data_IF_009254226938
#
_entry.id   IF_009254226938
#
_cell.length_a   1.000
_cell.length_b   1.000
_cell.length_c   1.000
_cell.angle_alpha   90.00
_cell.angle_beta   90.00
_cell.angle_gamma   90.00
#
_symmetry.space_group_name_H-M   'P 1'
#
loop_
_entity.id
_entity.type
_entity.pdbx_description
1 polymer ?
#
# COMPACT_ATOMS: atom_id res chain seq x y z
N UNK A 1 7.02 -40.31 4.76
CA UNK A 1 7.73 -39.83 3.38
C UNK A 1 8.07 -38.56 3.58
N UNK A 2 9.00 -37.68 3.91
CA UNK A 2 8.89 -36.88 3.56
C UNK A 2 9.78 -35.63 2.88
N UNK A 3 9.08 -34.53 2.54
CA UNK A 3 9.64 -34.04 1.04
C UNK A 3 11.03 -33.36 1.09
N UNK A 4 11.98 -33.14 0.12
CA UNK A 4 13.22 -33.02 -0.58
C UNK A 4 13.32 -31.88 -0.15
N UNK A 5 13.79 -31.02 0.32
CA UNK A 5 14.63 -29.94 0.67
C UNK A 5 14.65 -28.70 -0.50
N UNK A 6 14.26 -27.48 -0.66
CA UNK A 6 14.46 -26.49 -1.63
C UNK A 6 15.78 -26.36 -1.61
N UNK A 7 15.86 -26.09 -3.12
CA UNK A 7 17.31 -25.39 -3.74
C UNK A 7 17.75 -24.26 -3.20
N UNK A 8 19.21 -24.15 -2.82
CA UNK A 8 19.36 -23.04 -1.72
C UNK A 8 19.84 -22.04 -3.06
N UNK A 9 19.30 -20.66 -2.35
CA UNK A 9 19.49 -19.38 -3.47
C UNK A 9 20.62 -19.12 -4.07
N UNK A 10 20.61 -18.62 -4.62
CA UNK A 10 22.13 -18.25 -5.77
C UNK A 10 23.10 -17.32 -4.72
N UNK A 11 23.70 -17.58 -3.91
CA UNK A 11 25.13 -17.14 -3.62
C UNK A 11 25.34 -15.46 -4.13
N UNK A 12 25.14 -14.97 -3.24
CA UNK A 12 24.94 -12.95 -3.31
C UNK A 12 26.71 -12.67 -3.00
N UNK A 13 27.50 -13.57 -3.58
CA UNK A 13 29.46 -13.31 -3.53
C UNK A 13 29.46 -12.38 -4.31
N UNK A 14 29.84 -11.36 -3.68
CA UNK A 14 30.23 -10.19 -4.82
C UNK A 14 30.19 -8.76 -4.17
N UNK A 15 29.93 -8.19 -3.23
CA UNK A 15 30.25 -7.20 -2.45
C UNK A 15 31.85 -7.24 -2.09
N UNK A 16 32.52 -7.12 -3.04
CA UNK A 16 34.10 -6.92 -2.73
C UNK A 16 34.43 -6.06 -2.40
N UNK A 17 35.05 -6.43 -1.24
CA UNK A 17 35.73 -5.60 0.20
C UNK A 17 35.99 -4.33 -0.68
N UNK A 18 35.80 -2.95 0.11
CA UNK A 18 35.95 -1.87 -0.16
C UNK A 18 37.40 -1.60 0.60
N UNK A 19 38.17 -2.33 -0.54
CA UNK A 19 39.68 -2.41 -0.14
C UNK A 19 40.19 -0.99 -1.42
N UNK A 20 40.87 0.13 -1.20
CA UNK A 20 41.40 0.67 -2.42
C UNK A 20 41.41 0.99 -3.61
N UNK A 21 40.54 2.57 -3.37
CA UNK A 21 40.49 2.99 -4.52
C UNK A 21 41.29 3.63 -4.16
N UNK A 22 42.76 4.00 -5.08
CA UNK A 22 43.77 4.78 -5.27
C UNK A 22 43.69 6.43 -5.60
N UNK A 23 44.27 6.81 -5.10
CA UNK A 23 44.52 8.52 -5.09
C UNK A 23 44.51 9.07 -6.27
N UNK A 24 44.51 10.04 -6.80
CA UNK A 24 44.06 10.60 -7.91
C UNK A 24 43.23 10.42 -9.10
N UNK A 25 41.74 11.07 -8.82
CA UNK A 25 41.20 10.98 -10.28
C UNK A 25 40.51 13.03 -9.77
N UNK A 26 41.06 13.86 -10.79
CA UNK A 26 40.21 14.87 -10.64
C UNK A 26 39.18 14.90 -11.40
N UNK A 27 38.37 15.64 -10.41
CA UNK A 27 36.69 15.37 -10.40
C UNK A 27 36.62 16.94 -10.97
N UNK A 28 36.87 16.74 -12.61
CA UNK A 28 36.46 17.78 -13.22
C UNK A 28 34.68 17.74 -13.57
N UNK A 29 34.10 18.40 -12.72
CA UNK A 29 32.63 18.81 -13.10
C UNK A 29 31.59 17.84 -13.74
N UNK A 30 31.45 17.31 -12.71
CA UNK A 30 29.86 16.74 -12.88
C UNK A 30 28.58 17.61 -12.76
N UNK A 31 28.04 17.80 -13.30
CA UNK A 31 27.03 19.37 -13.27
C UNK A 31 25.99 18.46 -12.50
N UNK A 32 26.08 18.76 -10.97
CA UNK A 32 24.95 18.48 -9.96
C UNK A 32 23.63 18.60 -10.36
N UNK A 33 23.36 17.48 -10.80
CA UNK A 33 21.59 17.12 -11.31
C UNK A 33 20.77 17.85 -10.53
N UNK A 34 20.61 19.39 -10.89
CA UNK A 34 19.54 20.04 -10.13
C UNK A 34 18.01 19.79 -10.37
N UNK A 35 17.77 19.00 -9.61
CA UNK A 35 16.23 18.75 -9.31
C UNK A 35 14.99 19.89 -9.95
N UNK A 36 14.22 19.12 -10.96
CA UNK A 36 13.83 20.31 -11.28
C UNK A 36 12.67 21.29 -10.38
N UNK A 37 12.61 22.37 -10.44
CA UNK A 37 11.92 23.54 -9.92
C UNK A 37 10.80 23.17 -9.41
N UNK A 38 10.31 23.31 -8.21
CA UNK A 38 9.19 23.42 -7.63
C UNK A 38 8.12 23.46 -8.53
N UNK A 39 7.26 23.53 -9.35
CA UNK A 39 5.92 24.26 -10.14
C UNK A 39 5.58 24.80 -8.95
N UNK A 40 5.71 26.05 -9.41
CA UNK A 40 5.41 27.40 -8.64
C UNK A 40 3.52 27.88 -8.91
N UNK A 41 3.14 27.21 -10.14
CA UNK A 41 1.98 26.86 -10.59
C UNK A 41 0.80 25.85 -10.40
N UNK A 42 -1.03 26.47 -9.69
CA UNK A 42 -1.18 25.03 -10.15
C UNK A 42 -1.96 24.50 -11.31
N UNK A 43 -2.05 23.46 -11.88
CA UNK A 43 -2.54 23.41 -13.22
C UNK A 43 -3.91 24.03 -13.60
N UNK A 44 -4.37 23.59 -14.41
CA UNK A 44 -5.93 24.25 -14.98
C UNK A 44 -6.39 23.36 -14.50
N UNK A 45 -7.76 23.38 -13.73
CA UNK A 45 -9.04 23.04 -13.38
C UNK A 45 -9.45 21.62 -14.52
N UNK A 46 -8.96 22.13 -15.48
CA UNK A 46 -9.54 20.74 -16.86
C UNK A 46 -8.53 19.67 -16.30
N UNK A 47 -7.51 19.90 -16.68
CA UNK A 47 -6.04 18.72 -16.03
C UNK A 47 -6.88 18.42 -15.11
N UNK A 48 -6.35 18.45 -13.54
CA UNK A 48 -6.94 18.24 -12.18
C UNK A 48 -8.59 17.34 -12.69
N UNK A 49 -9.22 17.94 -13.16
CA UNK A 49 -10.89 17.53 -13.38
C UNK A 49 -10.94 15.94 -13.83
N UNK A 50 -9.84 15.65 -15.29
CA UNK A 50 -9.19 14.73 -16.03
C UNK A 50 -8.61 13.78 -14.95
N UNK A 51 -8.00 13.76 -14.40
CA UNK A 51 -7.16 13.21 -13.50
C UNK A 51 -7.83 12.35 -12.28
N UNK A 52 -9.09 13.40 -11.73
CA UNK A 52 -10.19 12.80 -10.98
C UNK A 52 -11.10 11.78 -11.65
N UNK A 53 -11.06 12.07 -13.29
CA UNK A 53 -12.26 10.99 -13.62
C UNK A 53 -11.75 9.77 -14.05
N UNK A 54 -10.40 9.53 -13.97
CA UNK A 54 -9.27 8.48 -13.81
C UNK A 54 -9.61 7.95 -12.68
N UNK A 55 -9.77 8.51 -11.31
CA UNK A 55 -9.30 7.46 -10.29
C UNK A 55 -11.38 7.42 -9.75
N UNK A 56 -12.22 8.22 -9.77
CA UNK A 56 -13.54 8.29 -9.60
C UNK A 56 -14.06 7.08 -10.09
N UNK A 57 -13.87 6.79 -11.69
CA UNK A 57 -14.93 5.70 -12.33
C UNK A 57 -13.54 4.45 -12.48
N UNK A 58 -12.55 4.27 -11.88
CA UNK A 58 -11.73 2.96 -11.98
C UNK A 58 -12.08 2.22 -10.93
N UNK A 59 -12.38 0.78 -11.40
CA UNK A 59 -12.80 -0.03 -10.32
C UNK A 59 -11.19 -0.54 -9.47
N UNK A 60 -10.39 -0.30 -9.94
CA UNK A 60 -8.78 -0.84 -9.32
C UNK A 60 -8.46 0.02 -8.91
N UNK A 61 -9.18 1.82 -8.56
CA UNK A 61 -8.07 2.35 -7.93
C UNK A 61 -10.11 2.55 -6.59
N UNK A 62 -10.72 1.27 -6.25
CA UNK A 62 -11.06 1.29 -5.21
C UNK A 62 -10.49 1.75 -3.75
N UNK A 63 -9.82 2.61 -3.41
CA UNK A 63 -9.96 3.18 -1.87
C UNK A 63 -9.82 2.11 -0.83
N UNK A 64 -8.71 1.73 -0.15
CA UNK A 64 -8.76 0.83 0.85
C UNK A 64 -10.05 0.89 1.54
N UNK A 65 -10.31 2.32 1.62
CA UNK A 65 -11.79 2.48 2.49
C UNK A 65 -12.74 1.85 2.01
N UNK A 66 -13.00 1.77 0.43
CA UNK A 66 -14.29 0.71 0.02
C UNK A 66 -14.12 -0.64 0.27
N UNK A 67 -12.94 -1.48 0.61
CA UNK A 67 -12.73 -2.65 1.24
C UNK A 67 -13.10 -2.60 2.59
N UNK A 68 -12.53 -1.68 3.34
CA UNK A 68 -12.52 -1.68 5.13
C UNK A 68 -14.21 -1.40 5.25
N UNK A 69 -15.12 -0.40 4.57
CA UNK A 69 -16.67 -0.59 4.68
C UNK A 69 -17.43 -1.44 4.43
N UNK A 70 -17.23 -2.13 3.52
CA UNK A 70 -17.93 -3.77 3.06
C UNK A 70 -17.85 -4.59 4.32
N UNK A 71 -16.44 -4.99 4.57
CA UNK A 71 -15.78 -5.57 5.76
C UNK A 71 -16.84 -5.09 6.99
N UNK A 72 -16.90 -3.84 7.57
CA UNK A 72 -17.88 -3.61 8.70
C UNK A 72 -19.06 -3.65 8.41
N UNK A 73 -19.91 -3.29 7.28
CA UNK A 73 -20.91 -3.98 6.85
C UNK A 73 -21.29 -5.42 6.93
N UNK A 74 -20.44 -6.01 6.70
CA UNK A 74 -20.47 -7.75 6.66
C UNK A 74 -20.48 -7.74 8.82
N UNK A 75 -19.40 -7.25 9.59
CA UNK A 75 -19.30 -7.39 10.80
C UNK A 75 -20.78 -6.67 11.89
N UNK A 76 -21.32 -5.65 10.97
CA UNK A 76 -22.43 -5.14 11.64
C UNK A 76 -23.68 -6.20 11.85
N UNK A 77 -23.77 -6.68 10.04
CA UNK A 77 -25.45 -7.97 10.19
C UNK A 77 -24.76 -9.23 11.26
N UNK A 78 -23.53 -9.24 11.34
CA UNK A 78 -23.14 -10.69 12.36
C UNK A 78 -23.97 -10.39 14.03
N UNK A 79 -23.29 -8.94 14.06
CA UNK A 79 -23.39 -7.89 15.48
C UNK A 79 -24.82 -8.43 15.61
N UNK A 80 -26.02 -7.73 14.85
CA UNK A 80 -27.23 -7.58 14.80
C UNK A 80 -28.22 -9.36 14.53
N UNK A 81 -27.73 -10.26 13.91
CA UNK A 81 -27.97 -11.55 14.49
C UNK A 81 -27.43 -11.77 15.46
N UNK A 82 -26.84 -11.81 15.67
CA UNK A 82 -26.25 -12.41 17.32
C UNK A 82 -27.26 -11.56 18.59
N UNK A 83 -27.23 -10.39 18.32
CA UNK A 83 -27.99 -9.37 19.89
C UNK A 83 -29.50 -9.78 18.99
N UNK A 84 -30.14 -10.43 17.84
CA UNK A 84 -31.39 -10.63 18.17
C UNK A 84 -31.55 -12.09 18.50
N UNK A 85 -30.97 -13.21 18.79
CA UNK A 85 -30.67 -14.39 18.99
C UNK A 85 -30.68 -14.33 20.30
N UNK A 86 -29.78 -13.45 21.08
CA UNK A 86 -29.55 -13.32 22.92
C UNK A 86 -30.92 -12.49 23.32
N UNK A 87 -31.82 -11.56 22.27
CA UNK A 87 -32.64 -10.72 22.70
C UNK A 87 -34.20 -12.21 22.80
N UNK A 88 -33.80 -13.29 22.12
CA UNK A 88 -35.04 -14.14 21.70
C UNK A 88 -34.64 -15.46 23.39
N UNK A 89 -33.70 -15.34 23.07
CA UNK A 89 -33.20 -16.32 24.38
C UNK A 89 -33.56 -15.53 26.04
N UNK A 90 -33.36 -14.70 25.71
CA UNK A 90 -33.84 -13.89 27.28
C UNK A 90 -35.27 -14.17 27.64
N UNK A 91 -35.85 -15.11 29.02
CA UNK A 91 -36.64 -15.46 29.43
C UNK A 91 -37.54 -14.33 29.79
N UNK A 92 -38.61 -13.67 29.52
CA UNK A 92 -39.80 -12.81 29.80
C UNK A 92 -39.79 -12.93 31.64
N UNK A 93 -38.86 -11.69 32.35
CA UNK A 93 -38.83 -11.31 33.10
C UNK A 93 -40.75 -11.33 34.06
N UNK A 94 -40.51 -12.61 34.33
CA UNK A 94 -42.19 -12.28 35.23
C UNK A 94 -41.85 -11.31 36.31
N UNK A 95 -42.98 -10.32 36.31
CA UNK A 95 -43.32 -9.58 36.81
C UNK A 95 -44.52 -9.69 37.64
#
# INVERSE_FOLDING_TARGET
MALPRPPDPPNQSKHASRKDLVDGMDLEDTPQARLPEKPTTSPPSSVFLTFLEGIIGNPNHRLADGAMMEAEATRLSQLERRVALLEFWSPPTST
#
